data_IF_412000162601
#
_entry.id   IF_412000162601
#
_cell.length_a   1.000
_cell.length_b   1.000
_cell.length_c   1.000
_cell.angle_alpha   90.00
_cell.angle_beta   90.00
_cell.angle_gamma   90.00
#
_symmetry.space_group_name_H-M   'P 1'
#
loop_
_entity.id
_entity.type
_entity.pdbx_description
1 polymer ?
#
# COMPACT_ATOMS: atom_id res chain seq x y z
N UNK A 1 -16.26 -3.71 -6.46
CA UNK A 1 -16.14 -2.93 -5.54
C UNK A 1 -14.86 -1.86 -5.71
N UNK A 2 -15.03 -0.57 -6.31
CA UNK A 2 -13.51 0.05 -7.06
C UNK A 2 -13.47 1.08 -6.17
N UNK A 3 -12.27 1.62 -5.92
CA UNK A 3 -12.09 2.53 -5.13
C UNK A 3 -11.05 3.78 -5.88
N UNK A 4 -11.53 4.27 -7.02
CA UNK A 4 -10.91 5.75 -8.20
C UNK A 4 -9.82 6.42 -7.37
N UNK A 5 -8.54 6.37 -7.53
CA UNK A 5 -7.89 7.44 -7.94
C UNK A 5 -7.66 8.21 -8.66
N UNK A 6 -7.44 9.85 -8.73
CA UNK A 6 -7.09 10.82 -10.04
C UNK A 6 -5.92 11.27 -9.60
N UNK A 7 -4.60 10.73 -10.96
CA UNK A 7 -3.38 11.82 -10.81
C UNK A 7 -3.54 13.39 -10.87
N UNK A 8 -2.86 14.10 -10.12
CA UNK A 8 -2.50 15.32 -9.88
C UNK A 8 -1.76 15.38 -11.07
N UNK A 9 -1.64 16.27 -12.01
CA UNK A 9 -0.62 16.76 -12.75
C UNK A 9 0.72 17.56 -11.63
N UNK A 10 1.78 16.91 -11.88
CA UNK A 10 2.50 17.29 -10.61
C UNK A 10 3.68 18.98 -11.55
N UNK A 11 3.31 19.11 -12.40
CA UNK A 11 3.91 20.04 -13.61
C UNK A 11 3.37 21.59 -13.73
N UNK A 12 1.80 20.63 -13.59
CA UNK A 12 0.74 21.92 -13.45
C UNK A 12 -0.25 21.64 -12.34
N UNK A 13 -0.49 22.12 -11.23
CA UNK A 13 -1.20 21.92 -10.06
C UNK A 13 -2.87 22.33 -10.85
N UNK A 14 -3.00 22.69 -11.85
CA UNK A 14 -4.14 23.62 -12.06
C UNK A 14 -4.95 22.49 -13.08
N UNK A 15 -4.06 20.89 -13.61
CA UNK A 15 -4.45 20.32 -14.99
C UNK A 15 -4.37 19.25 -14.08
N UNK A 16 -5.67 18.25 -14.28
CA UNK A 16 -5.32 16.98 -13.66
C UNK A 16 -4.67 16.01 -14.74
N UNK A 17 -3.91 14.55 -14.42
CA UNK A 17 -3.90 13.87 -15.34
C UNK A 17 -4.74 13.46 -16.00
N UNK A 18 -4.82 12.71 -16.99
CA UNK A 18 -5.82 11.77 -17.66
C UNK A 18 -6.31 10.60 -17.35
N UNK A 19 -5.01 10.37 -16.85
CA UNK A 19 -4.60 9.20 -15.66
C UNK A 19 -5.72 8.80 -14.96
N UNK A 20 -6.13 7.37 -14.70
CA UNK A 20 -7.07 7.43 -14.00
C UNK A 20 -6.65 5.64 -13.43
N UNK A 21 -6.69 5.57 -11.86
CA UNK A 21 -6.51 4.07 -11.22
C UNK A 21 -7.23 3.58 -9.84
N UNK A 22 -8.03 1.95 -10.56
CA UNK A 22 -8.95 1.74 -10.14
C UNK A 22 -8.44 0.72 -8.80
N UNK A 23 -8.54 0.66 -7.97
CA UNK A 23 -8.23 -0.23 -6.80
C UNK A 23 -9.54 -1.21 -7.09
N UNK A 24 -9.54 -2.63 -7.53
CA UNK A 24 -10.46 -3.36 -7.33
C UNK A 24 -10.34 -4.18 -6.32
N UNK A 25 -11.30 -5.03 -6.12
CA UNK A 25 -11.58 -6.20 -5.49
C UNK A 25 -12.92 -6.91 -5.46
N UNK A 26 -12.35 -8.66 -5.07
CA UNK A 26 -13.33 -9.29 -5.22
C UNK A 26 -13.90 -10.26 -3.97
N UNK A 27 -14.94 -9.77 -3.03
CA UNK A 27 -15.31 -10.56 -1.46
C UNK A 27 -15.15 -11.95 -1.94
N UNK A 28 -15.20 -13.26 -1.17
CA UNK A 28 -15.19 -14.14 -1.56
C UNK A 28 -15.96 -14.85 0.41
N UNK A 29 -16.32 -16.29 0.14
CA UNK A 29 -16.51 -16.51 1.65
C UNK A 29 -15.34 -16.97 2.36
N UNK A 30 -14.67 -16.93 2.13
CA UNK A 30 -13.04 -17.25 2.87
C UNK A 30 -12.58 -15.88 3.06
N UNK A 31 -11.33 -15.82 3.89
CA UNK A 31 -11.01 -14.64 4.56
C UNK A 31 -9.92 -14.24 3.01
N UNK A 32 -9.40 -14.86 2.10
CA UNK A 32 -8.40 -14.78 1.06
C UNK A 32 -9.39 -14.08 0.26
N UNK A 33 -9.56 -12.41 -0.20
CA UNK A 33 -10.06 -11.90 -1.80
C UNK A 33 -9.23 -11.41 -2.35
N UNK A 34 -9.65 -12.14 -3.67
CA UNK A 34 -8.62 -11.30 -4.69
C UNK A 34 -9.19 -9.57 -4.67
N UNK A 35 -8.00 -9.18 -5.19
CA UNK A 35 -7.32 -7.21 -5.64
C UNK A 35 -7.41 -7.41 -6.66
N UNK A 36 -6.76 -6.39 -7.33
CA UNK A 36 -6.32 -6.13 -8.86
C UNK A 36 -5.87 -4.23 -8.64
N UNK A 37 -4.89 -3.71 -9.14
CA UNK A 37 -5.02 -2.00 -9.66
C UNK A 37 -4.85 -2.31 -11.26
N UNK A 38 -6.01 -0.97 -11.61
CA UNK A 38 -6.04 -1.00 -13.23
C UNK A 38 -6.30 0.62 -13.91
N UNK A 39 -5.69 0.42 -15.02
CA UNK A 39 -5.49 2.23 -15.70
C UNK A 39 -6.07 2.38 -16.59
N UNK A 40 -6.54 3.03 -16.33
CA UNK A 40 -7.66 3.45 -17.19
C UNK A 40 -7.08 5.19 -18.04
N UNK A 41 -7.82 6.12 -18.59
CA UNK A 41 -7.80 7.37 -19.04
C UNK A 41 -8.99 7.98 -19.38
N UNK A 42 -9.07 9.36 -18.45
CA UNK A 42 -10.01 10.18 -18.45
C UNK A 42 -10.24 11.21 -19.93
N UNK A 43 -11.05 10.93 -20.79
CA UNK A 43 -11.23 11.99 -21.57
C UNK A 43 -11.47 13.37 -21.50
N UNK A 44 -11.16 14.48 -22.35
CA UNK A 44 -11.56 16.02 -22.47
C UNK A 44 -13.34 15.98 -21.98
N UNK A 45 -13.80 15.42 -22.31
CA UNK A 45 -15.10 15.83 -22.20
C UNK A 45 -15.95 14.47 -21.23
N UNK A 46 -15.13 13.93 -20.04
CA UNK A 46 -15.15 13.25 -18.45
C UNK A 46 -15.30 11.87 -19.35
N UNK A 47 -15.58 11.14 -20.25
CA UNK A 47 -15.34 9.45 -19.91
C UNK A 47 -13.98 8.79 -19.84
N UNK A 48 -14.37 7.82 -18.99
CA UNK A 48 -13.70 6.98 -19.00
C UNK A 48 -13.14 6.23 -20.12
N UNK A 49 -12.04 6.04 -20.71
CA UNK A 49 -11.50 5.04 -21.83
C UNK A 49 -10.39 3.86 -21.68
N UNK A 50 -10.51 3.17 -21.83
CA UNK A 50 -9.73 2.23 -22.54
C UNK A 50 -8.38 2.23 -22.85
N UNK A 51 -7.65 1.39 -22.90
CA UNK A 51 -6.04 1.33 -23.68
C UNK A 51 -6.67 1.52 -25.52
N UNK A 52 -7.69 0.96 -25.94
CA UNK A 52 -8.38 1.39 -27.26
C UNK A 52 -8.82 2.25 -27.66
N UNK A 53 -9.07 3.17 -27.01
CA UNK A 53 -10.04 4.60 -26.91
C UNK A 53 -11.49 4.07 -26.60
N UNK A 54 -12.11 2.83 -26.57
CA UNK A 54 -13.61 2.23 -25.65
C UNK A 54 -13.93 2.90 -24.50
N UNK A 55 -14.96 3.55 -24.35
CA UNK A 55 -15.62 3.56 -23.39
C UNK A 55 -15.49 2.31 -22.50
N UNK A 56 -14.64 2.82 -21.18
CA UNK A 56 -14.65 1.67 -20.07
C UNK A 56 -15.87 1.06 -19.38
N UNK A 57 -16.52 2.90 -19.34
CA UNK A 57 -17.98 2.75 -18.04
C UNK A 57 -18.96 3.20 -18.82
N UNK A 58 -20.13 2.03 -18.16
CA UNK A 58 -21.12 2.10 -19.13
C UNK A 58 -21.93 3.64 -18.33
N UNK A 59 -22.59 4.52 -19.16
CA UNK A 59 -23.44 5.71 -18.43
C UNK A 59 -24.41 5.08 -17.94
N UNK A 60 -25.29 4.03 -18.20
CA UNK A 60 -26.37 3.69 -17.87
C UNK A 60 -26.53 2.97 -16.27
N UNK A 61 -25.08 2.04 -16.05
CA UNK A 61 -25.20 1.51 -14.96
C UNK A 61 -23.95 2.24 -14.27
N UNK A 62 -23.04 2.33 -14.48
CA UNK A 62 -21.82 3.23 -14.22
C UNK A 62 -20.89 1.97 -13.50
N UNK A 63 -21.29 0.48 -14.36
CA UNK A 63 -19.94 -0.48 -14.42
C UNK A 63 -19.50 -0.18 -15.45
N UNK A 64 -17.98 -0.95 -15.54
CA UNK A 64 -17.39 -1.42 -16.30
C UNK A 64 -18.17 -2.23 -17.46
N UNK A 65 -17.76 -1.87 -18.62
CA UNK A 65 -18.49 -2.31 -20.22
C UNK A 65 -17.71 -3.47 -20.59
N UNK A 66 -17.86 -4.54 -20.49
CA UNK A 66 -17.84 -6.04 -21.29
C UNK A 66 -16.53 -5.65 -22.40
N UNK A 67 -15.83 -6.33 -23.04
CA UNK A 67 -14.58 -6.73 -23.67
C UNK A 67 -14.29 -5.02 -23.68
N UNK A 68 -13.48 -4.29 -22.34
CA UNK A 68 -12.50 -3.13 -22.40
C UNK A 68 -11.25 -3.95 -21.64
N UNK A 69 -10.01 -3.39 -21.84
CA UNK A 69 -8.86 -3.59 -21.94
C UNK A 69 -8.05 -2.41 -21.24
N UNK A 70 -7.56 -2.37 -19.86
CA UNK A 70 -6.90 -1.67 -19.06
C UNK A 70 -5.71 -1.33 -20.22
N UNK A 71 -4.73 -0.11 -19.47
CA UNK A 71 -3.48 0.09 -19.72
C UNK A 71 -2.30 -0.70 -19.75
N UNK A 72 -2.79 -1.72 -18.89
CA UNK A 72 -1.41 -2.17 -18.21
C UNK A 72 -1.75 -3.99 -18.78
N UNK A 73 -2.52 -4.28 -19.99
CA UNK A 73 -3.30 -5.64 -19.75
C UNK A 73 -2.31 -6.22 -21.02
N UNK A 74 -1.49 -7.07 -21.10
CA UNK A 74 -0.91 -7.79 -21.95
C UNK A 74 -1.03 -9.16 -22.54
N UNK A 75 -2.52 -9.42 -21.98
CA UNK A 75 -2.95 -10.80 -22.46
C UNK A 75 -4.08 -10.96 -23.39
N UNK A 76 -3.91 -10.04 -23.99
CA UNK A 76 -5.08 -9.78 -25.61
C UNK A 76 -6.68 -10.28 -24.90
N UNK A 77 -7.13 -10.59 -23.37
CA UNK A 77 -8.02 -10.74 -22.84
C UNK A 77 -8.39 -9.73 -22.62
N UNK A 78 -9.88 -9.50 -23.04
CA UNK A 78 -10.79 -8.29 -22.06
C UNK A 78 -10.67 -8.39 -20.69
N UNK A 79 -10.43 -7.29 -19.68
CA UNK A 79 -10.43 -7.99 -18.34
C UNK A 79 -11.50 -7.27 -17.40
N UNK A 80 -11.79 -5.69 -17.84
CA UNK A 80 -13.04 -5.02 -17.27
C UNK A 80 -12.93 -4.89 -15.91
N UNK A 81 -13.90 -5.27 -15.16
CA UNK A 81 -14.25 -5.86 -14.07
C UNK A 81 -13.70 -6.76 -13.23
N UNK A 82 -12.97 -7.72 -14.09
CA UNK A 82 -12.75 -9.13 -13.62
C UNK A 82 -11.54 -8.69 -12.60
N UNK A 83 -11.11 -9.01 -10.95
CA UNK A 83 -9.86 -9.15 -10.47
C UNK A 83 -8.41 -9.63 -11.34
N UNK A 84 -9.01 -10.72 -11.44
CA UNK A 84 -8.45 -11.49 -11.80
C UNK A 84 -6.94 -11.53 -13.28
N UNK A 85 -7.87 -10.67 -14.04
CA UNK A 85 -7.46 -10.55 -15.52
C UNK A 85 -6.78 -8.81 -15.32
N UNK A 86 -5.92 -8.73 -16.83
CA UNK A 86 -5.40 -7.54 -16.84
C UNK A 86 -4.64 -6.87 -15.25
N UNK A 87 -4.16 -5.68 -15.69
CA UNK A 87 -3.71 -4.49 -14.15
C UNK A 87 -2.59 -5.46 -13.89
N UNK A 88 -2.50 -4.78 -12.48
CA UNK A 88 -1.14 -5.07 -11.81
C UNK A 88 -0.68 -6.47 -11.65
N UNK A 89 -1.64 -6.94 -11.37
CA UNK A 89 -1.51 -8.59 -10.84
C UNK A 89 -1.39 -9.22 -11.64
N UNK A 90 -1.70 -9.23 -12.92
CA UNK A 90 -1.38 -9.77 -14.08
C UNK A 90 0.29 -9.91 -14.77
N UNK A 91 0.80 -8.71 -13.87
CA UNK A 91 1.86 -8.05 -14.15
C UNK A 91 2.93 -8.54 -13.21
N UNK A 92 2.75 -9.07 -12.02
CA UNK A 92 3.26 -9.74 -10.53
C UNK A 92 4.54 -11.17 -10.99
N UNK A 93 5.76 -10.78 -11.10
CA UNK A 93 6.28 -11.66 -11.88
C UNK A 93 7.19 -12.37 -10.26
N UNK A 94 6.67 -12.87 -9.44
CA UNK A 94 6.93 -13.99 -7.77
C UNK A 94 8.51 -13.53 -8.20
N UNK A 95 9.39 -13.94 -9.25
CA UNK A 95 11.06 -14.18 -9.10
C UNK A 95 11.97 -12.53 -9.09
N UNK A 96 10.87 -11.77 -10.05
CA UNK A 96 11.47 -10.02 -9.81
C UNK A 96 11.27 -9.50 -8.81
N UNK A 97 10.45 -9.58 -7.76
CA UNK A 97 9.77 -8.75 -6.77
C UNK A 97 10.78 -8.66 -6.16
N UNK A 98 10.95 -7.05 -5.29
CA UNK A 98 12.08 -6.67 -4.20
C UNK A 98 11.27 -6.72 -2.79
N UNK A 99 11.07 -7.29 -2.22
CA UNK A 99 9.97 -7.29 -1.04
C UNK A 99 10.93 -7.43 0.11
N UNK A 100 10.37 -5.87 1.19
CA UNK A 100 11.21 -5.81 2.25
C UNK A 100 10.26 -5.64 3.45
N UNK A 101 10.51 -6.40 4.55
CA UNK A 101 10.43 -6.29 5.80
C UNK A 101 11.25 -5.42 6.81
N UNK A 102 10.94 -4.74 8.28
CA UNK A 102 11.02 -4.28 9.56
C UNK A 102 12.10 -4.97 10.06
N UNK A 103 13.63 -4.79 10.02
CA UNK A 103 13.85 -5.24 10.92
C UNK A 103 14.50 -5.08 12.13
N UNK A 104 14.00 -3.85 12.35
CA UNK A 104 14.16 -2.61 13.17
C UNK A 104 13.29 -1.33 12.80
N UNK A 105 12.83 -0.57 14.23
CA UNK A 105 12.18 0.62 13.83
C UNK A 105 13.05 1.84 13.05
N UNK A 106 14.28 1.33 12.69
CA UNK A 106 14.84 2.42 11.25
C UNK A 106 15.55 1.43 10.91
N UNK A 107 15.57 0.37 10.28
CA UNK A 107 16.41 -0.63 9.34
C UNK A 107 15.65 -1.67 8.51
N UNK A 108 15.17 -1.51 6.95
CA UNK A 108 14.82 -2.58 6.25
C UNK A 108 15.28 -3.89 6.01
N UNK A 109 15.12 -5.22 5.52
CA UNK A 109 16.06 -6.02 5.37
C UNK A 109 14.61 -6.75 4.25
N UNK A 110 15.50 -7.48 3.57
CA UNK A 110 14.96 -8.50 2.44
C UNK A 110 13.88 -9.53 3.17
N UNK A 111 12.84 -9.64 2.67
CA UNK A 111 11.49 -10.27 3.49
C UNK A 111 12.32 -11.88 3.70
N UNK A 112 13.13 -12.48 2.56
CA UNK A 112 12.89 -14.01 2.39
C UNK A 112 14.17 -14.27 3.34
N UNK A 113 14.95 -12.94 3.85
CA UNK A 113 16.61 -13.23 4.66
C UNK A 113 16.10 -13.04 6.02
N UNK A 114 15.17 -11.88 6.38
CA UNK A 114 14.76 -12.00 7.60
C UNK A 114 13.47 -12.30 8.28
N UNK A 115 12.54 -12.84 7.36
CA UNK A 115 11.12 -13.44 7.88
C UNK A 115 12.29 -15.44 8.32
N UNK A 116 11.31 -15.29 9.42
CA UNK A 116 11.18 -16.04 10.00
C UNK A 116 10.04 -17.44 10.53
N UNK A 117 10.03 -18.62 10.53
CA UNK A 117 8.97 -19.23 11.41
C UNK A 117 8.34 -18.50 12.84
N UNK A 118 9.11 -18.41 13.36
CA UNK A 118 8.59 -17.18 14.64
C UNK A 118 8.02 -15.99 14.41
N UNK A 119 8.46 -15.16 13.25
CA UNK A 119 7.62 -14.09 12.53
C UNK A 119 6.33 -14.28 11.89
N UNK A 120 6.28 -15.90 11.36
CA UNK A 120 5.23 -16.44 10.58
C UNK A 120 4.26 -17.07 11.65
N UNK A 121 4.82 -17.06 13.25
CA UNK A 121 4.00 -18.21 13.88
C UNK A 121 3.89 -19.32 13.64
N UNK A 122 5.03 -19.96 12.98
CA UNK A 122 4.75 -21.45 12.65
C UNK A 122 6.19 -21.95 12.88
N UNK A 123 6.52 -21.70 14.17
CA UNK A 123 7.31 -22.68 14.91
C UNK A 123 7.46 -24.06 15.18
N UNK A 124 5.88 -24.58 14.91
CA UNK A 124 5.85 -26.18 14.90
C UNK A 124 5.85 -26.54 13.95
N UNK A 125 5.64 -25.88 12.55
CA UNK A 125 5.52 -26.54 11.00
C UNK A 125 7.22 -26.91 10.85
N UNK A 126 7.51 -27.50 9.69
CA UNK A 126 8.94 -28.31 9.11
C UNK A 126 9.12 -26.98 8.70
N UNK A 127 10.71 -26.87 8.35
CA UNK A 127 10.99 -25.86 7.21
C UNK A 127 10.47 -25.53 5.80
N UNK A 128 10.32 -26.92 4.89
CA UNK A 128 9.64 -26.74 3.66
C UNK A 128 8.48 -26.47 4.08
N UNK A 129 7.53 -26.66 4.92
CA UNK A 129 6.00 -25.65 5.23
C UNK A 129 5.97 -24.40 5.13
N UNK A 130 7.13 -23.74 5.48
CA UNK A 130 7.89 -22.55 5.90
C UNK A 130 8.09 -22.06 4.59
N UNK A 131 9.23 -23.10 4.32
CA UNK A 131 9.57 -22.17 2.79
C UNK A 131 8.70 -22.03 1.85
N UNK A 132 7.65 -23.25 1.30
CA UNK A 132 6.40 -22.89 0.89
C UNK A 132 5.63 -21.62 1.27
N UNK A 133 4.69 -21.42 2.21
CA UNK A 133 4.38 -20.46 2.53
C UNK A 133 5.05 -18.95 2.26
N UNK A 134 6.36 -19.16 2.80
CA UNK A 134 7.36 -17.78 2.27
C UNK A 134 7.19 -17.15 0.50
N UNK A 135 7.32 -18.50 0.02
CA UNK A 135 7.16 -18.63 -1.46
C UNK A 135 5.64 -18.11 -1.86
N UNK A 136 5.01 -18.78 -1.22
CA UNK A 136 3.52 -18.52 -1.74
C UNK A 136 3.55 -16.80 -1.41
N UNK A 137 4.09 -15.77 -0.34
CA UNK A 137 3.41 -14.78 -0.12
C UNK A 137 4.37 -13.82 -1.06
N UNK A 138 5.17 -14.20 -1.57
CA UNK A 138 6.35 -13.77 -2.55
C UNK A 138 5.12 -13.82 -4.00
N UNK A 139 4.43 -14.73 -3.99
CA UNK A 139 3.23 -14.42 -5.28
C UNK A 139 4.22 -15.68 -6.41
N UNK A 140 4.82 -16.81 -5.92
CA UNK A 140 4.65 -18.01 -6.22
C UNK A 140 3.97 -18.96 -6.37
N UNK A 141 3.32 -19.66 -7.11
CA UNK A 141 2.17 -20.58 -7.44
C UNK A 141 2.42 -22.14 -6.88
N UNK A 142 3.00 -21.93 -6.04
CA UNK A 142 3.61 -23.51 -5.06
C UNK A 142 2.73 -24.38 -4.63
N UNK A 143 1.32 -23.96 -5.48
CA UNK A 143 0.12 -24.99 -5.30
C UNK A 143 -0.52 -25.62 -6.53
N UNK A 144 0.12 -25.04 -7.86
CA UNK A 144 -0.14 -25.53 -9.11
C UNK A 144 -1.51 -25.00 -9.35
N UNK A 145 -1.89 -23.96 -8.67
CA UNK A 145 -2.95 -23.27 -9.16
C UNK A 145 -3.83 -23.46 -10.74
N UNK A 146 -3.01 -23.07 -11.54
CA UNK A 146 -3.29 -23.10 -13.30
C UNK A 146 -2.84 -24.74 -13.97
N UNK A 147 -2.22 -25.82 -13.21
CA UNK A 147 -2.41 -27.12 -13.30
C UNK A 147 -1.16 -27.28 -14.30
N UNK A 148 -0.12 -26.33 -14.72
CA UNK A 148 0.04 -26.50 -15.58
C UNK A 148 1.58 -27.19 -15.50
N UNK A 149 2.04 -27.46 -14.08
CA UNK A 149 3.10 -28.64 -13.31
C UNK A 149 4.36 -27.89 -13.18
N UNK A 150 4.36 -26.15 -13.06
CA UNK A 150 5.29 -25.22 -12.81
C UNK A 150 4.95 -24.88 -11.80
N UNK A 151 5.67 -25.37 -10.37
CA UNK A 151 5.60 -24.21 -8.81
C UNK A 151 6.49 -23.15 -8.89
N UNK A 152 6.81 -23.14 -10.03
CA UNK A 152 7.64 -21.90 -9.80
C UNK A 152 7.68 -20.28 -10.62
N UNK A 153 6.33 -21.02 -11.01
CA UNK A 153 6.16 -19.62 -12.23
C UNK A 153 5.16 -18.63 -10.87
N UNK A 154 4.39 -17.47 -11.50
CA UNK A 154 3.78 -16.64 -10.80
C UNK A 154 2.17 -16.80 -10.52
N UNK A 155 1.85 -16.61 -9.22
CA UNK A 155 0.66 -16.47 -9.12
C UNK A 155 -0.59 -15.96 -9.35
N UNK A 156 0.31 -14.36 -10.31
CA UNK A 156 -0.66 -13.19 -11.14
C UNK A 156 -1.89 -12.78 -9.66
N UNK A 157 -1.54 -13.07 -8.22
CA UNK A 157 -2.71 -12.31 -7.58
C UNK A 157 -1.80 -11.90 -6.68
N UNK A 158 -3.44 -10.55 -6.23
CA UNK A 158 -2.83 -10.09 -5.03
C UNK A 158 -3.82 -10.08 -3.70
N UNK A 159 -3.71 -9.72 -2.94
CA UNK A 159 -4.76 -9.49 -1.81
C UNK A 159 -5.73 -7.98 -2.20
N UNK A 160 -6.44 -7.98 -1.52
CA UNK A 160 -7.60 -7.11 -1.99
C UNK A 160 -6.95 -5.37 -1.30
N UNK A 161 -7.20 -4.28 -1.81
CA UNK A 161 -6.89 -3.05 -1.44
C UNK A 161 -8.05 -2.09 -0.66
N UNK A 162 -9.31 -3.17 0.09
CA UNK A 162 -10.55 -2.66 0.59
C UNK A 162 -10.36 -1.42 0.56
N UNK A 163 -9.97 -0.70 1.65
CA UNK A 163 -9.49 1.14 1.95
C UNK A 163 -8.45 1.62 1.66
N UNK A 164 -7.43 0.82 1.31
CA UNK A 164 -6.06 1.46 1.00
C UNK A 164 -6.52 2.25 -0.20
N UNK A 165 -6.81 3.73 -0.55
CA UNK A 165 -6.57 4.88 -1.69
C UNK A 165 -5.23 4.27 -2.55
N UNK A 166 -4.99 4.43 -3.50
CA UNK A 166 -3.74 4.45 -4.50
C UNK A 166 -3.48 6.25 -3.82
N UNK A 167 -2.04 6.07 -3.88
CA UNK A 167 -1.24 7.20 -3.77
C UNK A 167 -0.55 7.43 -4.82
N UNK A 168 -0.55 8.05 -5.66
CA UNK A 168 0.47 8.66 -6.87
C UNK A 168 1.10 9.75 -6.32
N UNK A 169 2.78 9.51 -6.88
CA UNK A 169 3.71 10.23 -6.82
C UNK A 169 4.84 10.55 -7.44
N UNK A 170 4.95 11.81 -8.10
CA UNK A 170 5.61 11.82 -8.94
C UNK A 170 7.12 12.45 -8.86
N UNK A 171 7.98 11.80 -9.46
CA UNK A 171 9.95 12.21 -9.12
C UNK A 171 10.08 12.88 -10.47
N UNK A 172 9.51 13.26 -11.39
CA UNK A 172 10.09 13.70 -12.13
C UNK A 172 9.65 13.42 -13.71
N UNK A 173 10.52 13.90 -14.46
CA UNK A 173 10.05 13.36 -15.78
C UNK A 173 9.83 14.76 -16.68
N UNK A 174 8.55 14.34 -17.60
CA UNK A 174 7.79 15.69 -18.37
C UNK A 174 6.52 15.38 -18.21
N UNK A 175 5.52 16.46 -18.99
CA UNK A 175 4.12 16.77 -18.74
C UNK A 175 3.57 15.62 -19.68
N UNK A 176 4.25 15.17 -20.68
CA UNK A 176 3.92 14.04 -21.35
C UNK A 176 4.61 13.07 -21.20
N UNK A 177 5.13 12.62 -20.00
CA UNK A 177 5.83 11.47 -19.77
C UNK A 177 6.76 11.84 -18.29
N UNK A 178 5.28 11.27 -17.81
CA UNK A 178 5.47 11.99 -15.85
C UNK A 178 6.47 10.88 -15.51
N UNK A 179 7.82 10.69 -14.72
CA UNK A 179 7.82 9.56 -13.96
C UNK A 179 7.22 9.47 -12.36
N UNK A 180 6.29 8.78 -12.42
CA UNK A 180 5.55 8.79 -11.21
C UNK A 180 5.50 6.69 -10.48
N UNK A 181 5.35 6.98 -9.64
CA UNK A 181 4.85 5.89 -9.03
C UNK A 181 3.98 5.69 -8.12
N UNK A 182 2.77 4.29 -7.60
CA UNK A 182 1.63 4.14 -7.87
C UNK A 182 2.00 3.34 -5.97
N UNK A 183 1.78 3.93 -4.71
CA UNK A 183 1.25 3.23 -3.73
C UNK A 183 0.54 2.77 -3.24
N UNK A 184 -0.14 1.80 -2.51
CA UNK A 184 -1.37 1.36 -2.19
C UNK A 184 -1.35 0.10 -1.59
N UNK A 185 -2.03 -0.17 -0.08
CA UNK A 185 -1.82 -1.34 0.59
C UNK A 185 -3.00 -2.71 0.63
N UNK A 186 -2.65 -3.65 1.04
CA UNK A 186 -3.16 -4.73 0.63
C UNK A 186 -3.74 -5.59 2.42
N UNK A 187 -5.06 -6.46 2.12
CA UNK A 187 -5.32 -7.15 3.75
C UNK A 187 -4.39 -8.36 3.88
N UNK A 188 -3.62 -8.59 2.63
CA UNK A 188 -2.63 -9.64 3.31
C UNK A 188 -0.95 -9.28 3.54
N UNK A 189 -1.05 -7.64 3.93
CA UNK A 189 -0.04 -6.91 4.60
C UNK A 189 0.96 -6.70 3.79
N UNK A 190 1.01 -6.52 2.28
CA UNK A 190 1.97 -5.63 1.56
C UNK A 190 1.18 -4.39 1.31
N UNK A 191 2.42 -3.34 1.43
CA UNK A 191 2.09 -1.89 0.56
C UNK A 191 3.04 -2.52 -0.75
N UNK A 192 2.57 -1.98 -1.52
CA UNK A 192 3.22 -2.36 -2.90
C UNK A 192 3.40 -0.89 -3.97
N UNK A 193 4.36 -0.43 -4.01
CA UNK A 193 4.70 0.78 -4.73
C UNK A 193 5.25 -0.03 -6.56
N UNK A 194 4.65 0.84 -7.21
CA UNK A 194 4.45 0.38 -8.96
C UNK A 194 4.62 1.54 -9.94
N UNK A 195 5.08 1.53 -10.95
CA UNK A 195 5.78 2.29 -11.82
C UNK A 195 4.06 2.36 -12.42
N UNK A 196 3.67 3.82 -12.65
CA UNK A 196 2.60 3.91 -12.99
C UNK A 196 2.89 4.12 -14.78
N UNK A 197 3.25 4.36 -14.82
CA UNK A 197 3.37 3.94 -16.87
C UNK A 197 3.18 2.67 -16.64
N UNK A 198 3.77 1.33 -16.65
CA UNK A 198 4.62 -0.02 -17.04
C UNK A 198 3.72 -0.81 -15.95
N UNK A 199 2.94 -0.48 -14.98
CA UNK A 199 2.44 -1.04 -14.28
C UNK A 199 3.16 -2.18 -13.47
N UNK A 200 4.41 -2.36 -13.58
CA UNK A 200 5.36 -3.22 -12.69
C UNK A 200 6.07 -2.58 -11.52
N UNK A 201 6.02 -3.60 -10.43
CA UNK A 201 6.26 -3.95 -9.10
C UNK A 201 7.76 -3.44 -8.62
N UNK A 202 8.00 -1.95 -8.09
CA UNK A 202 9.25 -1.42 -8.32
C UNK A 202 9.74 -2.02 -7.07
N UNK A 203 9.00 -1.54 -6.01
CA UNK A 203 8.90 -2.68 -4.54
C UNK A 203 7.66 -2.87 -3.81
N UNK A 204 7.97 -3.84 -3.12
CA UNK A 204 6.88 -4.56 -1.43
C UNK A 204 7.98 -4.24 -0.43
N UNK A 205 6.46 -4.10 0.65
CA UNK A 205 7.22 -3.60 1.99
C UNK A 205 5.62 -4.49 2.71
N UNK A 206 6.12 -5.28 3.70
CA UNK A 206 5.45 -6.37 4.71
C UNK A 206 5.56 -5.55 6.06
N UNK A 207 4.96 -5.47 7.07
CA UNK A 207 5.83 -5.35 8.26
C UNK A 207 5.95 -6.49 8.68
N UNK A 208 6.74 -6.82 9.81
CA UNK A 208 7.28 -8.28 10.62
C UNK A 208 5.76 -8.40 11.29
N UNK A 209 5.05 -7.41 11.93
CA UNK A 209 3.69 -7.79 12.76
C UNK A 209 2.74 -8.14 12.01
N UNK A 210 2.62 -8.21 10.84
CA UNK A 210 1.69 -9.01 9.74
C UNK A 210 2.17 -9.97 9.42
N UNK A 211 3.48 -10.88 9.34
CA UNK A 211 4.05 -12.06 8.99
C UNK A 211 3.13 -12.71 9.43
N UNK A 212 2.89 -13.50 10.69
CA UNK A 212 1.64 -14.46 11.29
C UNK A 212 0.48 -14.38 10.52
N UNK A 213 -0.03 -13.54 9.67
CA UNK A 213 -1.62 -13.81 8.60
C UNK A 213 -1.26 -14.13 7.78
N UNK A 214 0.30 -14.27 7.23
CA UNK A 214 0.26 -14.52 6.00
C UNK A 214 0.59 -16.48 6.20
N UNK A 215 0.52 -17.19 7.34
CA UNK A 215 0.06 -18.72 7.13
C UNK A 215 -1.77 -18.81 7.21
N UNK A 216 -2.83 -17.85 7.63
CA UNK A 216 -3.80 -18.09 7.71
C UNK A 216 -4.44 -17.35 6.40
N UNK A 217 -3.94 -16.40 5.48
CA UNK A 217 -4.44 -16.53 4.17
C UNK A 217 -4.07 -17.72 3.13
N UNK A 218 -2.41 -18.19 3.48
CA UNK A 218 -2.36 -19.50 2.59
C UNK A 218 -3.24 -20.53 2.69
N UNK A 219 -3.88 -20.68 4.08
CA UNK A 219 -4.61 -21.86 4.25
C UNK A 219 -5.90 -21.62 4.16
N UNK A 220 -6.42 -20.16 3.80
CA UNK A 220 -7.73 -20.04 3.16
C UNK A 220 -8.60 -20.72 3.92
N UNK A 221 -8.91 -21.13 5.33
CA UNK A 221 -9.84 -22.02 5.73
C UNK A 221 -10.87 -21.26 6.53
N UNK A 222 -10.50 -19.99 7.17
CA UNK A 222 -11.55 -19.30 8.04
C UNK A 222 -12.93 -18.34 7.56
N UNK A 223 -13.60 -18.47 7.81
CA UNK A 223 -14.60 -17.78 6.84
C UNK A 223 -14.56 -16.09 6.90
N UNK A 224 -15.24 -15.23 5.71
CA UNK A 224 -14.73 -13.90 5.66
C UNK A 224 -14.94 -13.39 6.91
N UNK A 225 -15.93 -13.47 7.65
CA UNK A 225 -15.95 -12.60 9.40
C UNK A 225 -15.04 -12.07 10.21
N UNK A 226 -13.75 -13.50 9.99
CA UNK A 226 -12.45 -13.95 10.70
C UNK A 226 -11.55 -13.40 10.18
N UNK A 227 -11.63 -12.68 8.96
CA UNK A 227 -10.76 -12.21 7.88
C UNK A 227 -9.68 -11.07 8.88
N UNK A 228 -8.57 -11.72 8.71
CA UNK A 228 -7.43 -10.96 9.25
C UNK A 228 -7.29 -9.56 8.11
N UNK A 229 -6.76 -8.20 8.93
CA UNK A 229 -6.84 -6.88 8.52
C UNK A 229 -5.26 -7.15 8.23
N UNK A 230 -4.35 -6.27 7.27
CA UNK A 230 -3.20 -5.78 6.95
C UNK A 230 -3.05 -4.54 6.96
N UNK A 231 -2.23 -4.25 5.60
CA UNK A 231 -1.90 -2.46 5.79
C UNK A 231 -3.18 -1.82 4.38
N UNK A 232 -4.34 -1.46 5.45
CA UNK A 232 -5.60 -1.49 5.33
C UNK A 232 -5.77 0.31 5.09
N UNK A 233 -4.61 0.52 5.78
CA UNK A 233 -4.90 2.71 6.11
C UNK A 233 -4.29 3.15 5.06
N UNK A 234 -4.87 4.30 4.90
CA UNK A 234 -4.38 5.32 4.01
C UNK A 234 -2.66 5.81 4.15
N UNK A 235 -2.25 5.90 2.71
CA UNK A 235 -0.79 6.45 2.76
C UNK A 235 -0.61 7.88 2.50
N UNK A 236 0.64 8.65 3.22
CA UNK A 236 0.27 9.69 3.53
C UNK A 236 1.74 10.09 2.66
N UNK A 237 2.32 10.84 1.61
CA UNK A 237 3.66 11.30 1.52
C UNK A 237 4.28 12.81 2.02
N UNK A 238 5.50 12.81 1.88
CA UNK A 238 5.80 14.28 1.96
C UNK A 238 7.15 14.40 0.81
N UNK A 239 7.00 15.11 -0.12
CA UNK A 239 8.06 15.08 -1.04
C UNK A 239 8.60 16.60 -0.93
N UNK A 240 9.54 16.74 -0.46
CA UNK A 240 10.23 17.60 -0.63
C UNK A 240 11.93 17.93 -1.74
N UNK A 241 11.21 18.96 -2.40
CA UNK A 241 11.43 19.56 -3.40
C UNK A 241 12.48 20.98 -3.31
N UNK A 242 12.95 20.78 -3.10
CA UNK A 242 14.37 22.07 -2.30
C UNK A 242 14.34 23.13 -3.62
N UNK A 243 14.75 23.01 -4.83
CA UNK A 243 15.06 24.12 -5.64
C UNK A 243 13.70 24.27 -6.14
N UNK A 244 12.51 23.40 -5.90
CA UNK A 244 10.88 23.66 -7.04
C UNK A 244 11.36 23.30 -8.19
N UNK A 245 12.19 22.74 -8.93
CA UNK A 245 12.09 21.98 -10.46
C UNK A 245 11.39 21.08 -10.63
N UNK A 246 10.25 20.34 -9.64
CA UNK A 246 9.37 19.05 -9.79
C UNK A 246 10.16 17.98 -10.32
N UNK A 247 11.53 17.87 -9.96
CA UNK A 247 12.41 16.66 -9.96
C UNK A 247 13.28 16.56 -8.82
N UNK A 248 12.86 15.23 -8.72
CA UNK A 248 13.21 14.62 -7.18
C UNK A 248 14.54 13.36 -7.60
N UNK A 249 14.58 13.09 -8.54
CA UNK A 249 15.86 12.25 -9.36
C UNK A 249 16.67 12.68 -10.52
N UNK A 250 17.55 12.63 -10.28
CA UNK A 250 17.97 13.56 -11.33
C UNK A 250 18.23 12.69 -12.87
N UNK A 251 18.81 12.71 -13.84
CA UNK A 251 18.70 12.09 -15.40
C UNK A 251 19.92 10.55 -15.05
N UNK A 252 20.93 10.57 -13.69
CA UNK A 252 21.33 9.56 -13.04
C UNK A 252 20.56 8.26 -12.55
N UNK A 253 19.76 8.52 -12.01
CA UNK A 253 18.21 8.48 -11.08
C UNK A 253 19.05 8.16 -9.25
N UNK A 254 20.02 9.54 -9.34
CA UNK A 254 20.19 9.86 -8.10
C UNK A 254 19.51 11.08 -7.37
N UNK A 255 19.31 10.58 -5.75
CA UNK A 255 18.46 12.33 -5.24
C UNK A 255 19.17 13.35 -5.55
N UNK A 256 18.19 14.28 -5.83
CA UNK A 256 19.11 15.81 -5.53
C UNK A 256 19.58 16.35 -4.34
N UNK A 257 20.51 17.05 -4.16
CA UNK A 257 20.82 17.20 -2.39
C UNK A 257 20.17 17.72 -1.97
N UNK A 258 19.55 16.88 -0.68
CA UNK A 258 18.81 17.41 0.29
C UNK A 258 17.20 17.19 0.02
N UNK A 259 16.92 16.84 -1.05
CA UNK A 259 15.29 16.33 -1.25
C UNK A 259 15.02 14.99 -1.18
N UNK A 260 13.88 14.55 -1.02
CA UNK A 260 13.04 13.38 -0.71
C UNK A 260 11.83 13.15 -0.42
N UNK A 261 11.53 11.80 -0.99
CA UNK A 261 10.31 11.34 -1.32
C UNK A 261 10.25 10.72 0.33
N UNK A 262 9.41 11.04 1.27
CA UNK A 262 8.95 10.25 2.18
C UNK A 262 6.98 9.50 2.30
N UNK A 263 6.83 7.87 2.87
CA UNK A 263 5.98 8.32 2.84
C UNK A 263 5.44 7.45 4.15
N UNK A 264 4.13 7.53 4.23
CA UNK A 264 3.38 7.65 6.12
C UNK A 264 2.27 6.28 5.91
N UNK A 265 2.65 5.27 6.39
CA UNK A 265 1.62 3.59 6.48
C UNK A 265 0.59 4.05 7.48
N UNK A 266 -0.70 4.03 7.62
CA UNK A 266 -0.98 3.19 9.14
C UNK A 266 -1.77 2.14 8.66
N UNK A 267 -2.14 1.37 9.74
CA UNK A 267 -2.89 -0.62 9.48
C UNK A 267 -4.42 -0.33 9.45
N UNK A 268 -4.76 0.48 9.61
CA UNK A 268 -6.38 0.38 9.92
C UNK A 268 -6.41 -0.38 10.76
N UNK A 269 -7.85 -1.35 10.63
CA UNK A 269 -8.39 -2.49 11.27
C UNK A 269 -6.70 -3.74 11.56
N UNK A 270 -5.88 -3.43 10.52
CA UNK A 270 -4.49 -4.50 10.85
C UNK A 270 -3.73 -4.36 11.26
N UNK A 271 -3.98 -2.88 12.23
CA UNK A 271 -3.01 -2.76 13.69
C UNK A 271 -2.98 -1.41 14.55
N UNK A 272 -2.30 -1.26 14.80
CA UNK A 272 -1.89 -0.18 15.79
C UNK A 272 -1.00 0.99 15.42
N UNK A 273 0.01 0.16 14.33
CA UNK A 273 0.92 1.14 14.14
C UNK A 273 1.51 1.97 13.08
N UNK A 274 2.05 2.85 13.02
CA UNK A 274 2.59 3.36 11.54
C UNK A 274 4.10 2.93 11.12
N UNK A 275 4.37 2.82 10.06
CA UNK A 275 5.72 2.95 9.20
C UNK A 275 5.86 4.12 8.07
N UNK A 276 7.01 4.75 8.42
CA UNK A 276 7.69 5.53 7.76
C UNK A 276 8.43 4.91 6.74
N UNK A 277 8.43 5.32 5.43
CA UNK A 277 9.31 4.93 4.68
C UNK A 277 10.05 5.94 3.70
N UNK A 278 11.48 6.14 3.29
CA UNK A 278 12.52 6.80 2.77
C UNK A 278 12.27 5.90 1.23
N UNK A 279 11.24 6.27 0.30
CA UNK A 279 11.00 5.88 -1.13
C UNK A 279 11.49 6.94 -2.16
N UNK A 280 12.72 7.88 -1.94
CA UNK A 280 13.24 8.67 -2.52
C UNK A 280 14.16 7.81 -3.86
N UNK A 281 14.63 6.79 -3.04
CA UNK A 281 14.72 6.28 -4.78
C UNK A 281 14.07 4.88 -4.58
N UNK A 282 13.27 4.35 -5.52
CA UNK A 282 12.43 3.47 -5.64
C UNK A 282 12.79 1.56 -5.38
N UNK A 283 14.16 2.00 -5.90
CA UNK A 283 15.39 0.77 -6.32
C UNK A 283 16.11 0.56 -4.56
N UNK A 284 16.13 1.21 -4.14
CA UNK A 284 17.15 1.32 -2.29
C UNK A 284 15.83 2.07 -1.21
N UNK A 285 15.00 1.27 -1.12
CA UNK A 285 14.06 2.18 0.11
C UNK A 285 14.98 1.85 1.04
N UNK A 286 14.26 2.88 2.34
CA UNK A 286 14.89 2.87 3.77
C UNK A 286 13.78 2.61 4.22
N UNK A 287 13.72 2.02 5.59
CA UNK A 287 13.19 2.35 7.05
C UNK A 287 13.45 4.06 7.57
N UNK A 288 12.44 5.21 7.97
CA UNK A 288 12.80 6.12 8.50
C UNK A 288 12.71 5.47 9.85
N UNK A 289 10.89 5.21 10.52
CA UNK A 289 11.02 5.02 11.61
C UNK A 289 9.98 3.84 11.42
N UNK A 290 9.55 3.40 12.50
CA UNK A 290 7.82 2.97 12.80
C UNK A 290 7.66 3.36 14.06
N UNK A 291 6.75 3.40 14.58
CA UNK A 291 5.64 3.50 15.61
C UNK A 291 4.73 2.72 16.43
N UNK A 292 5.06 1.91 17.28
CA UNK A 292 4.52 0.89 17.58
C UNK A 292 3.27 1.47 18.66
N UNK A 293 2.09 0.74 18.27
CA UNK A 293 0.96 2.05 19.48
C UNK A 293 0.75 0.84 20.54
N UNK A 294 0.24 1.40 21.47
CA UNK A 294 -0.18 0.32 22.75
C UNK A 294 1.37 0.51 23.69
N UNK A 295 2.13 0.84 22.97
CA UNK A 295 3.68 1.27 23.54
C UNK A 295 4.06 1.87 24.12
N UNK A 296 5.16 2.83 25.12
CA UNK A 296 6.19 3.52 25.49
C UNK A 296 5.25 4.97 25.80
N UNK A 297 5.53 5.88 24.22
CA UNK A 297 5.10 7.38 24.09
C UNK A 297 3.77 7.21 23.51
N UNK A 298 3.41 6.04 23.27
CA UNK A 298 2.01 5.69 21.86
C UNK A 298 1.50 5.28 22.80
N UNK A 299 1.23 4.91 23.96
CA UNK A 299 0.44 3.61 25.02
C UNK A 299 -1.25 3.89 24.68
N UNK A 300 -1.72 5.24 24.14
CA UNK A 300 -3.13 5.48 23.89
C UNK A 300 -3.21 5.52 22.35
N UNK A 301 -2.15 5.08 21.63
CA UNK A 301 -2.58 4.87 20.00
C UNK A 301 -3.32 3.67 19.75
N UNK A 302 -4.67 3.55 19.39
CA UNK A 302 -5.39 2.69 19.23
C UNK A 302 -5.50 1.80 17.78
N UNK A 303 -5.80 1.51 17.14
CA UNK A 303 -5.99 1.23 15.54
C UNK A 303 -5.65 2.40 14.33
N UNK A 304 -5.08 2.64 13.72
CA UNK A 304 -4.44 3.62 13.26
C UNK A 304 -5.56 3.81 12.02
N UNK A 305 -6.36 4.35 12.16
CA UNK A 305 -7.75 4.24 11.18
C UNK A 305 -7.02 6.21 10.35
N UNK A 306 -6.34 6.95 11.03
CA UNK A 306 -6.39 8.23 10.70
C UNK A 306 -5.25 8.78 9.79
N UNK A 307 -5.42 9.13 8.74
CA UNK A 307 -4.61 9.52 7.28
C UNK A 307 -3.78 10.36 8.39
N UNK A 308 -2.31 10.05 8.23
CA UNK A 308 -1.17 11.09 9.01
C UNK A 308 -0.90 12.39 8.11
N UNK A 309 -1.02 13.70 9.12
CA UNK A 309 -0.94 14.85 8.24
C UNK A 309 0.60 15.59 8.33
N UNK A 310 1.14 15.59 7.12
CA UNK A 310 2.31 16.65 7.11
C UNK A 310 2.30 17.69 7.23
N UNK A 311 2.98 18.24 8.42
CA UNK A 311 2.66 20.39 8.57
C UNK A 311 3.84 20.82 8.80
N UNK A 312 4.00 21.64 8.18
CA UNK A 312 5.30 22.78 8.74
C UNK A 312 4.81 23.44 10.18
N UNK A 313 5.32 23.49 11.16
CA UNK A 313 4.86 23.90 12.69
C UNK A 313 6.30 24.80 13.27
N UNK A 314 5.65 25.89 14.12
CA UNK A 314 6.81 26.61 14.67
C UNK A 314 6.70 25.61 16.19
N UNK A 315 7.84 24.98 16.57
CA UNK A 315 7.99 24.19 17.55
C UNK A 315 9.14 24.60 18.70
N UNK A 316 9.00 25.11 20.01
CA UNK A 316 9.94 25.69 20.42
C UNK A 316 11.35 26.57 20.45
N UNK A 317 10.35 27.82 19.17
CA UNK A 317 11.43 28.53 18.37
C UNK A 317 11.52 28.54 17.63
N UNK A 318 11.52 26.68 16.59
CA UNK A 318 12.38 26.21 15.48
C UNK A 318 11.37 26.36 14.35
N UNK A 319 11.47 26.13 13.30
CA UNK A 319 10.62 25.40 12.07
C UNK A 319 10.72 23.75 12.15
N UNK A 320 9.85 23.10 12.17
CA UNK A 320 9.97 21.87 12.22
C UNK A 320 8.80 21.24 10.76
N UNK A 321 9.12 19.99 10.32
CA UNK A 321 8.12 19.25 9.86
C UNK A 321 7.68 18.12 10.59
N UNK A 322 6.11 18.39 10.76
CA UNK A 322 5.88 17.14 11.41
C UNK A 322 5.07 16.16 10.87
N UNK A 323 4.56 15.14 11.34
CA UNK A 323 2.79 14.64 11.61
C UNK A 323 2.26 14.78 12.46
N UNK A 324 0.68 15.13 11.61
CA UNK A 324 0.01 15.08 13.00
C UNK A 324 -1.20 13.90 12.53
N UNK A 325 -1.69 13.45 13.69
CA UNK A 325 -2.55 12.32 13.32
C UNK A 325 -3.59 11.67 14.84
N UNK A 326 -5.05 11.45 14.87
CA UNK A 326 -5.27 11.41 16.04
C UNK A 326 -5.17 9.90 16.21
N UNK A 327 -5.47 9.37 17.63
CA UNK A 327 -5.13 8.11 18.18
C UNK A 327 -5.82 6.78 17.65
N UNK A 328 -6.77 7.26 16.84
CA UNK A 328 -7.34 5.77 15.98
C UNK A 328 -8.95 5.27 16.26
N UNK A 329 -8.66 4.03 16.66
CA UNK A 329 -10.02 3.39 16.98
C UNK A 329 -9.90 2.78 18.05
N UNK A 330 -10.57 2.22 19.24
CA UNK A 330 -10.89 1.35 19.96
C UNK A 330 -11.14 0.01 19.43
N UNK A 331 -10.85 -1.19 19.47
CA UNK A 331 -11.37 -2.14 18.71
C UNK A 331 -12.36 -3.33 19.98
N UNK A 332 -12.36 -2.70 21.38
CA UNK A 332 -12.86 -3.06 22.60
C UNK A 332 -14.65 -2.09 22.21
N UNK A 333 -14.94 -1.14 21.09
CA UNK A 333 -15.61 -0.57 20.39
C UNK A 333 -16.73 -1.72 19.53
N UNK A 334 -16.10 -2.70 19.09
CA UNK A 334 -16.42 -3.65 18.19
C UNK A 334 -17.72 -4.65 19.04
N UNK A 335 -17.62 -4.96 20.14
CA UNK A 335 -19.33 -5.53 20.88
C UNK A 335 -20.27 -4.58 20.69
N UNK A 336 -21.19 -5.99 21.26
CA UNK A 336 -22.90 -5.47 20.53
C UNK A 336 -23.54 -4.54 22.07
N UNK A 337 -21.97 -4.07 23.27
CA UNK A 337 -22.50 -3.29 24.32
C UNK A 337 -22.36 -1.97 24.25
N UNK A 338 -22.92 -1.44 24.10
CA UNK A 338 -23.05 0.25 23.19
C UNK A 338 -22.33 1.03 25.11
N UNK A 339 -21.20 1.33 24.57
CA UNK A 339 -20.48 2.72 25.21
C UNK A 339 -19.72 2.40 26.41
N UNK A 340 -18.88 1.55 26.49
CA UNK A 340 -17.76 1.71 27.03
C UNK A 340 -16.39 3.07 27.24
N UNK A 341 -16.21 3.18 27.78
CA UNK A 341 -15.00 4.62 27.63
C UNK A 341 -13.79 3.87 26.96
N UNK A 342 -13.31 4.38 26.24
CA UNK A 342 -12.11 4.15 25.19
C UNK A 342 -11.07 4.14 25.80
N UNK A 343 -10.24 2.92 25.68
CA UNK A 343 -8.99 3.06 26.40
C UNK A 343 -7.84 3.40 25.84
N UNK A 344 -7.86 3.22 24.69
CA UNK A 344 -7.02 3.77 23.69
C UNK A 344 -7.64 4.78 22.71
N UNK A 345 -7.24 5.12 21.67
CA UNK A 345 -7.86 5.80 20.40
C UNK A 345 -8.30 7.39 20.85
N UNK A 346 -8.39 7.23 21.97
CA UNK A 346 -8.37 8.97 22.38
C UNK A 346 -7.38 9.91 22.76
N UNK A 347 -6.46 10.28 21.52
CA UNK A 347 -5.29 10.93 21.54
C UNK A 347 -4.80 11.90 20.40
N UNK A 348 -4.48 12.80 20.50
CA UNK A 348 -4.13 13.31 19.01
C UNK A 348 -2.81 13.64 19.44
N UNK A 349 -1.79 13.04 18.65
CA UNK A 349 -0.24 13.39 18.18
C UNK A 349 0.46 14.45 17.19
N UNK A 350 1.47 14.77 17.80
CA UNK A 350 2.51 14.97 16.41
C UNK A 350 4.09 14.91 17.11
N UNK A 351 4.20 14.58 15.77
CA UNK A 351 5.58 13.75 15.98
C UNK A 351 5.98 14.31 14.88
N UNK A 352 7.71 14.03 15.03
CA UNK A 352 8.75 14.65 14.14
C UNK A 352 8.77 13.89 12.68
N UNK A 353 8.59 14.67 11.49
CA UNK A 353 7.65 13.59 10.30
C UNK A 353 9.41 12.72 10.21
N UNK A 354 10.47 13.23 10.14
CA UNK A 354 11.73 12.36 10.11
C UNK A 354 12.51 11.16 11.27
N UNK A 355 11.87 11.73 12.18
CA UNK A 355 12.19 10.61 13.42
C UNK A 355 11.35 9.76 13.95
N UNK A 356 9.93 10.08 14.18
CA UNK A 356 8.73 9.58 14.98
C UNK A 356 9.20 10.15 16.03
N UNK A 357 10.08 11.10 16.53
CA UNK A 357 9.88 11.31 17.81
C UNK A 357 8.27 11.60 18.22
N UNK A 358 7.90 11.51 19.42
CA UNK A 358 6.60 12.27 19.80
C UNK A 358 7.23 13.88 20.74
N UNK A 359 6.66 14.83 19.96
CA UNK A 359 6.98 16.16 20.22
C UNK A 359 5.88 17.05 20.85
N UNK A 360 4.79 16.38 20.79
CA UNK A 360 3.23 16.61 21.57
C UNK A 360 2.08 15.80 21.62
N UNK A 361 1.51 15.14 22.56
CA UNK A 361 0.52 14.83 22.60
C UNK A 361 -0.93 15.22 23.77
N UNK A 362 -1.86 14.83 23.25
CA UNK A 362 -3.47 15.60 24.39
C UNK A 362 -3.54 14.11 24.55
N UNK A 363 -4.57 13.41 25.35
CA UNK A 363 -5.86 12.75 25.83
C UNK A 363 -6.71 13.47 26.93
N UNK A 364 -8.01 12.69 26.63
CA UNK A 364 -8.57 12.76 27.97
C UNK A 364 -8.71 12.21 28.92
N UNK A 365 -7.75 11.42 29.24
CA UNK A 365 -7.45 10.62 30.29
C UNK A 365 -8.10 10.90 31.56
#
# INVERSE_FOLDING_TARGET
>A
FTAPAVSVNAFNATQHSDELFYALFRPSDNIQWGGNLKKYRLTSDGYVVDAFDAQAISESTGFFNNGVFDYWNNTQVADGDDVTLGGFANLLEAADRNIYTDASATLLASFTTASSKQSFLMESYTDEEFLKVQSWAMGFDVDDVDGDGDYLDSLHAIGDPLHSEPLIITYGGSESDPDSSIFFGTNEGFIHGLDANSGQEQLAFIPTALHGNLIEYYNNTAAAGEKPYGMDGPITNWMYDLNNNNVILDSSGEVENGEHVYIYAGMRRGGRNYYALDVSRRDAPKMLFSIEGGTGDFTKLGETWARATVAKVKYNGESRFVLLFAGGYDNNQDGNDVAEADTVGNAIYMVDATTGERLWWASNS
#
